data_IF_947248198137
#
_entry.id   IF_947248198137
#
_cell.length_a   1.000
_cell.length_b   1.000
_cell.length_c   1.000
_cell.angle_alpha   90.00
_cell.angle_beta   90.00
_cell.angle_gamma   90.00
#
_symmetry.space_group_name_H-M   'P 1'
#
loop_
_entity.id
_entity.type
_entity.pdbx_description
1 polymer ?
#
# COMPACT_ATOMS: atom_id res chain seq x y z
N UNK A 1 2.68 11.50 -9.28
CA UNK A 1 3.47 11.28 -8.38
C UNK A 1 2.09 10.60 -7.54
N UNK A 2 2.43 9.86 -6.59
CA UNK A 2 1.48 9.13 -5.41
C UNK A 2 1.04 9.70 -4.37
N UNK A 3 -0.28 10.02 -3.79
CA UNK A 3 -0.77 11.06 -2.65
C UNK A 3 -0.14 9.94 -1.47
N UNK A 4 1.30 10.23 -1.13
CA UNK A 4 1.57 9.48 0.27
C UNK A 4 0.84 10.11 1.01
N UNK A 5 0.11 11.87 1.49
CA UNK A 5 -0.50 12.08 2.79
C UNK A 5 -2.28 11.37 2.34
N UNK A 6 -2.97 11.97 1.26
CA UNK A 6 -4.15 10.99 1.50
C UNK A 6 -3.92 9.37 1.57
N UNK A 7 -3.26 8.97 1.54
CA UNK A 7 -2.67 7.43 1.94
C UNK A 7 -3.15 7.22 3.72
N UNK A 8 -3.20 8.03 4.37
CA UNK A 8 -3.40 8.60 5.48
C UNK A 8 -5.15 8.33 5.59
N UNK A 9 -5.95 8.50 4.42
CA UNK A 9 -7.58 8.25 4.49
C UNK A 9 -7.67 7.08 4.59
N UNK A 10 -7.13 6.88 2.66
CA UNK A 10 -7.74 5.50 2.08
C UNK A 10 -7.47 4.22 2.95
N UNK A 11 -6.36 4.02 3.45
CA UNK A 11 -5.61 2.84 4.11
C UNK A 11 -6.65 2.35 5.46
N UNK A 12 -6.72 3.53 6.20
CA UNK A 12 -8.01 3.04 7.30
C UNK A 12 -8.89 2.92 6.72
N UNK A 13 -9.96 3.56 5.68
CA UNK A 13 -11.28 3.11 5.31
C UNK A 13 -11.05 1.35 4.33
N UNK A 14 -9.84 1.45 3.51
CA UNK A 14 -10.07 -0.15 3.50
C UNK A 14 -10.09 -0.66 4.47
N UNK A 15 -9.18 -0.41 5.08
CA UNK A 15 -8.80 -1.52 6.45
C UNK A 15 -10.47 -1.81 7.40
N UNK A 16 -10.54 -0.63 7.46
CA UNK A 16 -12.54 -0.92 7.81
C UNK A 16 -13.20 -1.70 7.02
N UNK A 17 -13.09 -1.66 5.70
CA UNK A 17 -14.69 -2.19 4.68
C UNK A 17 -13.80 -3.57 4.64
N UNK A 18 -12.72 -3.66 5.07
CA UNK A 18 -12.16 -5.20 5.27
C UNK A 18 -12.38 -5.76 6.63
N UNK A 19 -13.70 -5.21 7.40
CA UNK A 19 -13.64 -5.85 8.86
C UNK A 19 -12.77 -5.12 10.25
N UNK A 20 -11.55 -3.94 10.47
CA UNK A 20 -10.57 -4.13 10.74
C UNK A 20 -11.03 -3.40 12.27
N UNK A 21 -11.34 -3.91 13.00
CA UNK A 21 -11.90 -3.12 14.39
C UNK A 21 -10.60 -2.18 14.93
N UNK A 22 -8.96 -2.72 15.03
CA UNK A 22 -7.79 -1.98 15.16
C UNK A 22 -6.91 -1.53 14.15
N UNK A 23 -6.47 -0.73 14.13
CA UNK A 23 -5.19 -0.46 13.24
C UNK A 23 -4.53 0.07 13.98
N UNK A 24 -2.79 -0.83 13.60
CA UNK A 24 -1.48 -0.66 14.13
C UNK A 24 -0.72 -0.10 13.16
N UNK A 25 -0.07 1.00 13.85
CA UNK A 25 0.71 1.70 12.87
C UNK A 25 2.19 1.82 13.36
N UNK A 26 3.32 0.87 12.73
CA UNK A 26 4.53 -0.05 12.70
C UNK A 26 5.59 1.60 12.16
N UNK A 27 6.51 2.55 13.26
CA UNK A 27 7.55 3.06 12.63
C UNK A 27 8.22 3.49 13.15
N UNK A 28 9.82 3.74 12.86
CA UNK A 28 10.70 4.40 13.44
C UNK A 28 11.37 5.70 13.83
N UNK A 29 11.63 6.64 14.68
CA UNK A 29 11.68 7.53 15.04
C UNK A 29 12.22 8.25 13.34
N UNK A 30 13.45 7.69 13.08
CA UNK A 30 14.22 9.09 12.07
C UNK A 30 12.91 8.52 10.53
N UNK A 31 11.93 7.92 10.84
CA UNK A 31 10.83 7.61 9.47
C UNK A 31 9.86 8.92 9.91
N UNK A 32 9.59 8.45 10.89
CA UNK A 32 8.87 9.67 11.66
C UNK A 32 9.17 11.41 11.40
N UNK A 33 10.60 11.33 11.60
CA UNK A 33 10.53 12.97 11.69
C UNK A 33 10.54 13.25 10.18
N UNK A 34 10.09 12.52 8.67
CA UNK A 34 9.49 13.02 8.07
C UNK A 34 8.26 13.20 7.88
N UNK A 35 8.19 14.68 7.58
CA UNK A 35 6.71 15.50 7.60
C UNK A 35 5.87 14.31 6.96
N UNK A 36 5.90 14.71 5.62
CA UNK A 36 5.19 13.44 4.84
C UNK A 36 4.57 12.17 5.88
N UNK A 37 5.25 11.50 6.37
CA UNK A 37 5.39 10.36 7.22
C UNK A 37 4.13 10.58 8.39
N UNK A 38 4.72 11.59 9.03
CA UNK A 38 3.94 11.97 10.41
C UNK A 38 2.73 12.37 9.89
N UNK A 39 2.14 13.41 8.88
CA UNK A 39 1.33 14.15 8.81
C UNK A 39 0.34 12.78 8.06
N UNK A 40 0.66 11.38 7.33
CA UNK A 40 0.09 10.69 6.94
C UNK A 40 -0.26 9.95 7.94
N UNK A 41 0.45 9.76 8.99
CA UNK A 41 0.09 8.88 9.99
C UNK A 41 -1.01 9.69 11.53
N UNK A 42 -1.14 10.84 11.60
CA UNK A 42 -1.80 11.92 12.14
C UNK A 42 -3.33 11.38 11.15
N UNK A 43 -2.93 11.51 9.91
CA UNK A 43 -4.40 11.23 8.78
C UNK A 43 -5.04 9.84 9.52
N UNK A 44 -4.13 9.23 9.31
CA UNK A 44 -4.88 7.70 9.23
C UNK A 44 -5.42 7.88 11.24
N UNK A 45 -4.87 8.17 12.16
CA UNK A 45 -5.52 8.11 13.66
C UNK A 45 -6.44 8.76 13.43
N UNK A 46 -6.81 10.14 12.94
CA UNK A 46 -8.23 10.48 12.61
C UNK A 46 -8.79 10.27 11.85
N UNK A 47 -8.76 9.52 10.86
CA UNK A 47 -9.72 8.61 10.14
C UNK A 47 -10.30 7.38 11.22
N UNK A 48 -9.29 6.85 11.64
CA UNK A 48 -9.60 5.48 12.67
C UNK A 48 -10.70 6.04 13.37
N UNK A 49 -10.34 7.07 14.47
CA UNK A 49 -11.54 7.59 15.16
C UNK A 49 -12.70 7.92 14.56
N UNK A 50 -13.11 8.41 13.13
CA UNK A 50 -13.99 9.10 12.49
C UNK A 50 -14.66 7.52 12.33
N UNK A 51 -14.02 6.32 12.02
CA UNK A 51 -14.35 5.32 12.04
C UNK A 51 -14.73 4.39 12.95
N UNK A 52 -14.77 4.66 14.58
CA UNK A 52 -14.98 4.29 15.34
C UNK A 52 -13.52 2.66 15.68
N UNK A 53 -12.58 3.12 14.88
CA UNK A 53 -11.73 1.66 15.24
C UNK A 53 -10.49 2.24 16.14
N UNK A 54 -9.34 1.88 16.77
CA UNK A 54 -8.83 1.66 17.75
C UNK A 54 -7.86 1.84 17.00
N UNK A 55 -6.84 3.28 17.02
CA UNK A 55 -5.91 3.43 16.50
C UNK A 55 -4.35 3.04 17.40
N UNK A 56 -3.47 2.09 17.20
CA UNK A 56 -2.18 1.72 17.93
C UNK A 56 -0.93 2.38 17.18
N UNK A 57 0.00 3.06 17.81
CA UNK A 57 1.01 3.54 17.72
C UNK A 57 2.07 2.67 18.51
N UNK A 58 3.12 1.90 17.58
CA UNK A 58 3.99 1.56 17.84
C UNK A 58 5.32 1.67 17.27
N UNK A 59 6.50 2.26 17.85
CA UNK A 59 7.74 2.19 17.26
C UNK A 59 8.64 1.01 17.60
N UNK A 60 9.38 1.02 16.53
CA UNK A 60 10.55 -0.12 16.59
C UNK A 60 11.99 0.26 16.41
N UNK A 61 12.88 -0.75 17.01
CA UNK A 61 13.91 0.26 17.05
C UNK A 61 14.41 0.87 15.63
N UNK A 62 15.32 1.62 15.50
CA UNK A 62 15.74 2.72 14.25
C UNK A 62 16.80 1.89 13.34
N UNK A 63 16.24 1.38 12.35
CA UNK A 63 17.66 0.59 11.73
C UNK A 63 18.33 1.55 10.96
N UNK A 64 18.13 3.14 10.71
CA UNK A 64 19.20 3.89 10.75
C UNK A 64 20.01 5.25 12.04
N UNK A 65 19.39 4.52 13.15
CA UNK A 65 20.24 5.41 14.45
C UNK A 65 21.68 4.56 13.88
N UNK A 66 22.67 5.78 15.01
CA UNK A 66 23.78 5.06 14.63
C UNK A 66 23.19 3.82 16.00
N UNK A 67 24.21 2.52 15.66
CA UNK A 67 24.12 1.07 15.79
C UNK A 67 22.83 0.55 16.26
N UNK A 68 21.74 1.03 14.97
CA UNK A 68 20.78 0.87 14.63
C UNK A 68 20.91 -0.11 13.21
N UNK A 69 19.85 -1.57 13.75
CA UNK A 69 20.15 -2.50 12.26
C UNK A 69 19.04 -2.88 12.37
N UNK A 70 18.14 -3.35 10.66
CA UNK A 70 17.83 -3.94 10.05
C UNK A 70 16.98 -5.21 10.52
N UNK A 71 17.87 -6.07 10.86
CA UNK A 71 17.68 -7.10 11.92
C UNK A 71 17.00 -7.17 13.32
N UNK A 72 17.25 -6.14 13.53
CA UNK A 72 17.28 -6.18 14.95
C UNK A 72 15.47 -5.52 14.91
N UNK A 73 15.04 -4.39 13.86
CA UNK A 73 13.84 -4.41 13.77
C UNK A 73 12.36 -5.37 13.54
N UNK A 74 13.26 -6.02 12.67
CA UNK A 74 12.99 -7.15 11.99
C UNK A 74 12.15 -8.52 12.86
N UNK A 75 13.60 -7.96 13.65
CA UNK A 75 13.12 -9.54 15.11
C UNK A 75 11.75 -8.47 16.15
N UNK A 76 12.24 -7.17 16.42
CA UNK A 76 11.29 -6.82 17.17
C UNK A 76 9.77 -6.71 16.42
N UNK A 77 9.60 -6.73 15.31
CA UNK A 77 8.12 -6.95 14.53
C UNK A 77 7.74 -8.42 14.73
N UNK A 78 8.77 -9.46 14.48
CA UNK A 78 8.49 -10.74 14.87
C UNK A 78 8.24 -11.45 16.38
N UNK A 79 8.53 -10.56 16.84
CA UNK A 79 8.07 -10.96 18.50
C UNK A 79 6.79 -9.79 18.91
N UNK A 80 6.86 -8.73 18.51
CA UNK A 80 5.79 -7.96 18.92
C UNK A 80 4.33 -7.69 18.37
N UNK A 81 4.22 -8.51 16.78
CA UNK A 81 3.33 -8.65 15.95
C UNK A 81 2.41 -9.84 16.80
N UNK A 82 2.81 -10.90 17.22
CA UNK A 82 1.88 -11.55 17.98
C UNK A 82 1.20 -11.60 19.22
N UNK A 83 1.89 -10.79 19.97
CA UNK A 83 1.68 -9.82 21.15
C UNK A 83 0.19 -8.88 21.24
N UNK A 84 0.17 -8.30 19.46
CA UNK A 84 -0.55 -7.41 19.48
C UNK A 84 -1.94 -7.69 19.06
N UNK A 85 -1.85 -9.12 18.22
CA UNK A 85 -2.51 -9.89 17.68
C UNK A 85 -3.49 -10.38 19.04
N UNK A 86 -2.44 -11.28 19.99
CA UNK A 86 -3.13 -11.35 20.89
C UNK A 86 -4.03 -10.90 21.43
N UNK A 87 -3.53 -9.47 21.91
CA UNK A 87 -4.26 -8.61 22.83
C UNK A 87 -5.55 -8.07 21.69
N UNK A 88 -5.50 -7.39 20.82
CA UNK A 88 -6.51 -7.41 19.89
C UNK A 88 -7.36 -7.80 19.11
N UNK A 89 -7.35 -9.13 18.97
CA UNK A 89 -7.79 -10.28 17.76
C UNK A 89 -7.46 -9.79 16.46
N UNK A 90 -7.82 -10.93 15.59
CA UNK A 90 -7.32 -10.85 13.91
C UNK A 90 -8.11 -9.82 13.02
N UNK A 91 -8.98 -9.03 13.95
CA UNK A 91 -9.66 -8.17 12.97
C UNK A 91 -8.69 -6.80 13.72
N UNK A 92 -7.96 -6.93 13.13
CA UNK A 92 -6.59 -5.54 13.55
C UNK A 92 -5.92 -5.45 11.86
N UNK A 93 -5.91 -4.81 11.48
CA UNK A 93 -5.13 -3.92 10.31
C UNK A 93 -3.66 -3.85 10.87
N UNK A 94 -2.94 -4.31 10.25
CA UNK A 94 -1.25 -4.06 10.58
C UNK A 94 -0.72 -2.99 9.13
N UNK A 95 -0.04 -1.91 9.64
CA UNK A 95 0.64 -1.08 8.55
C UNK A 95 2.08 -0.28 8.84
N UNK A 96 3.14 -1.03 8.37
CA UNK A 96 4.12 -0.48 8.08
C UNK A 96 4.71 0.35 7.56
N UNK A 97 5.33 1.38 7.75
CA UNK A 97 6.19 2.02 7.48
C UNK A 97 7.41 2.06 5.92
N UNK A 98 7.72 1.25 6.22
CA UNK A 98 8.88 0.98 4.98
C UNK A 98 9.06 -0.44 4.74
N UNK A 99 10.03 -0.55 3.42
CA UNK A 99 9.80 -1.96 2.79
C UNK A 99 10.45 -3.16 3.62
N UNK A 100 10.97 -2.69 4.37
CA UNK A 100 11.76 -4.31 4.85
C UNK A 100 10.91 -5.05 5.97
N UNK A 101 9.99 -3.74 6.46
CA UNK A 101 8.82 -5.04 7.29
C UNK A 101 7.29 -5.34 6.47
N UNK A 102 7.11 -5.77 5.38
CA UNK A 102 6.45 -5.63 4.69
C UNK A 102 6.42 -7.77 4.79
N UNK A 103 7.95 -8.00 4.48
CA UNK A 103 7.76 -9.56 4.78
C UNK A 103 7.76 -10.06 5.49
N UNK A 104 8.27 -9.57 7.08
CA UNK A 104 7.68 -9.87 8.43
C UNK A 104 5.95 -9.83 8.32
N UNK A 105 5.45 -8.66 8.22
CA UNK A 105 3.83 -8.17 8.15
C UNK A 105 3.43 -9.23 7.63
N UNK A 106 3.41 -9.38 6.18
CA UNK A 106 2.95 -10.40 5.73
C UNK A 106 3.21 -11.61 5.81
N UNK A 107 4.53 -12.36 6.25
CA UNK A 107 4.64 -13.58 6.78
C UNK A 107 3.14 -13.83 7.68
N UNK A 108 3.97 -12.97 8.80
CA UNK A 108 2.84 -13.04 10.19
C UNK A 108 1.44 -13.06 9.76
N UNK A 109 0.71 -12.21 8.76
CA UNK A 109 -0.59 -12.11 8.27
C UNK A 109 -1.18 -13.56 8.05
N UNK A 110 -0.21 -14.05 7.15
CA UNK A 110 -0.42 -15.62 6.68
C UNK A 110 -0.65 -16.55 7.59
N UNK A 111 -0.24 -16.32 8.99
CA UNK A 111 0.00 -17.72 10.22
C UNK A 111 -1.09 -17.09 10.92
N UNK A 112 -1.60 -15.47 11.64
CA UNK A 112 -1.86 -14.93 12.68
C UNK A 112 -3.21 -14.10 11.77
N UNK A 113 -3.30 -14.36 11.00
CA UNK A 113 -5.10 -14.21 10.24
C UNK A 113 -5.78 -12.66 10.08
N UNK A 114 -4.60 -11.78 10.42
CA UNK A 114 -4.83 -10.55 10.80
C UNK A 114 -4.77 -9.65 9.31
N UNK A 115 -5.58 -8.61 9.46
CA UNK A 115 -5.67 -7.89 8.38
C UNK A 115 -4.54 -7.03 7.60
N UNK A 116 -3.86 -7.00 6.49
CA UNK A 116 -3.23 -6.32 5.95
C UNK A 116 -3.21 -5.20 4.43
N UNK A 117 -3.83 -4.09 4.72
CA UNK A 117 -5.07 -3.61 3.73
C UNK A 117 -3.54 -2.96 2.70
N UNK A 118 -2.70 -2.59 2.88
CA UNK A 118 -2.05 -1.84 2.06
C UNK A 118 -0.18 -1.93 2.48
N UNK A 119 0.43 -2.54 1.29
CA UNK A 119 2.09 -2.13 1.97
C UNK A 119 2.46 -0.65 2.12
N UNK A 120 3.93 -0.52 2.76
CA UNK A 120 4.50 1.15 2.74
C UNK A 120 4.10 1.80 1.13
N UNK A 121 4.95 0.60 0.34
CA UNK A 121 4.84 0.89 -1.49
C UNK A 121 4.04 -0.07 -2.23
N UNK A 122 2.51 0.32 -2.17
CA UNK A 122 1.72 -1.15 -2.90
C UNK A 122 2.27 -1.63 -4.04
N UNK A 123 2.64 -2.59 -4.17
CA UNK A 123 2.61 -3.56 -5.03
C UNK A 123 2.74 -5.13 -5.19
N UNK A 124 1.93 -6.25 -5.81
CA UNK A 124 2.38 -7.38 -5.75
C UNK A 124 3.52 -8.00 -5.51
N UNK A 125 4.50 -7.20 -5.69
CA UNK A 125 6.04 -7.75 -5.49
C UNK A 125 6.61 -7.74 -4.41
N UNK A 126 5.74 -6.68 -3.77
CA UNK A 126 6.51 -6.53 -1.95
C UNK A 126 6.00 -7.10 -1.25
N UNK A 127 7.32 -7.99 -0.53
CA UNK A 127 6.72 -8.93 0.74
C UNK A 127 6.24 -10.10 -0.16
N UNK A 128 5.12 -10.13 -0.96
CA UNK A 128 4.15 -11.27 -0.82
C UNK A 128 5.09 -12.37 -1.60
N UNK A 129 5.97 -12.22 -2.54
CA UNK A 129 6.49 -13.12 -3.30
C UNK A 129 7.35 -14.56 -2.12
N UNK A 130 8.26 -13.07 -1.46
CA UNK A 130 9.28 -13.67 -0.17
C UNK A 130 8.29 -14.67 0.50
N UNK A 131 7.16 -13.84 1.28
CA UNK A 131 6.19 -14.17 2.21
C UNK A 131 5.51 -15.82 1.93
N UNK A 132 5.29 -15.94 0.88
CA UNK A 132 4.69 -16.75 0.20
C UNK A 132 5.25 -18.03 -0.54
N UNK A 133 6.28 -17.71 -0.51
CA UNK A 133 7.08 -19.04 -1.11
C UNK A 133 6.68 -19.06 -2.91
N UNK A 134 6.38 -17.93 -3.34
CA UNK A 134 6.17 -17.65 -5.17
C UNK A 134 7.05 -17.54 -5.68
N UNK A 135 7.69 -18.71 -6.58
CA UNK A 135 8.61 -18.68 -7.57
C UNK A 135 8.09 -17.76 -8.96
N UNK A 136 8.65 -16.76 -9.39
CA UNK A 136 8.55 -15.54 -10.25
C UNK A 136 9.30 -16.01 -11.59
N UNK A 137 8.72 -17.04 -12.91
CA UNK A 137 9.36 -16.90 -13.41
C UNK A 137 10.30 -15.46 -13.80
N UNK A 138 11.74 -15.46 -14.88
CA UNK A 138 11.66 -13.96 -15.20
C UNK A 138 10.78 -13.46 -16.28
N UNK A 139 10.40 -14.69 -17.11
CA UNK A 139 9.38 -13.80 -17.97
C UNK A 139 8.16 -13.63 -17.72
N UNK A 140 7.67 -13.84 -16.56
CA UNK A 140 6.52 -13.46 -15.77
C UNK A 140 6.97 -12.10 -15.06
N UNK A 141 8.19 -11.63 -14.72
CA UNK A 141 8.01 -10.74 -14.12
C UNK A 141 7.28 -9.24 -13.64
N UNK A 142 6.80 -9.22 -15.28
CA UNK A 142 6.32 -8.00 -15.25
C UNK A 142 4.69 -8.47 -15.61
N UNK A 143 4.26 -9.63 -15.30
CA UNK A 143 3.01 -10.73 -15.89
C UNK A 143 2.00 -10.45 -14.21
N UNK A 144 1.54 -9.11 -13.85
CA UNK A 144 0.56 -8.63 -12.48
C UNK A 144 -0.53 -9.71 -12.41
N UNK A 145 -0.92 -10.08 -13.42
CA UNK A 145 -2.00 -10.63 -13.56
C UNK A 145 -1.85 -11.83 -12.86
N UNK A 146 -0.61 -12.69 -13.55
CA UNK A 146 -0.55 -13.79 -13.31
C UNK A 146 0.18 -13.90 -11.63
N UNK A 147 0.90 -12.97 -11.48
CA UNK A 147 1.66 -12.28 -9.82
C UNK A 147 -0.06 -12.68 -8.98
N UNK A 148 -0.94 -12.01 -9.64
CA UNK A 148 -2.09 -11.89 -8.91
C UNK A 148 -2.52 -13.27 -8.20
N UNK A 149 -3.15 -13.29 -9.16
CA UNK A 149 -3.46 -14.98 -9.49
C UNK A 149 -2.74 -15.99 -8.24
N UNK A 150 -1.25 -15.86 -8.28
CA UNK A 150 -0.71 -16.33 -7.57
C UNK A 150 -0.71 -16.06 -6.26
N UNK A 151 -0.81 -15.18 -5.68
CA UNK A 151 -1.19 -14.45 -4.48
C UNK A 151 -2.24 -14.51 -3.56
N UNK A 152 -3.51 -14.31 -4.70
CA UNK A 152 -4.62 -14.89 -4.09
C UNK A 152 -4.97 -16.46 -4.02
N UNK A 153 -4.53 -17.40 -4.66
CA UNK A 153 -4.15 -18.76 -4.21
C UNK A 153 -3.88 -19.08 -3.03
N UNK A 154 -2.83 -18.30 -2.59
CA UNK A 154 -1.81 -18.76 -1.64
C UNK A 154 -2.65 -18.25 -0.34
N UNK A 155 -3.06 -16.59 -0.32
CA UNK A 155 -4.31 -16.48 0.70
C UNK A 155 -4.94 -16.94 0.52
N UNK A 156 -5.86 -17.98 -0.35
CA UNK A 156 -7.04 -18.97 -0.48
C UNK A 156 -6.45 -19.97 0.34
N UNK A 157 -4.99 -21.05 0.12
CA UNK A 157 -4.78 -21.78 1.00
C UNK A 157 -3.82 -21.70 2.39
N UNK A 158 -3.84 -20.65 2.47
CA UNK A 158 -3.72 -20.05 4.06
C UNK A 158 -4.71 -19.56 4.85
N UNK A 159 -6.41 -19.74 4.23
CA UNK A 159 -7.13 -19.31 4.96
C UNK A 159 -7.45 -17.85 5.03
N UNK A 160 -6.72 -16.52 4.31
CA UNK A 160 -6.77 -15.40 4.78
C UNK A 160 -7.53 -14.85 3.79
N UNK A 161 -7.88 -15.27 2.45
CA UNK A 161 -9.01 -14.70 1.67
C UNK A 161 -9.77 -13.74 2.12
N UNK A 162 -9.65 -12.22 1.65
CA UNK A 162 -10.44 -11.31 2.17
C UNK A 162 -9.47 -10.22 3.13
N UNK A 163 -8.20 -10.59 3.11
CA UNK A 163 -7.16 -10.07 4.36
C UNK A 163 -6.39 -9.60 3.76
N UNK A 164 -6.07 -9.89 2.97
CA UNK A 164 -4.75 -9.29 2.09
C UNK A 164 -5.29 -8.17 0.87
N UNK A 165 -4.72 -6.89 0.74
CA UNK A 165 -4.94 -6.45 -0.04
C UNK A 165 -3.54 -5.45 -0.51
N UNK A 166 -3.66 -5.16 -1.70
CA UNK A 166 -2.71 -4.13 -2.60
C UNK A 166 -2.95 -3.70 -3.78
N UNK A 167 -2.37 -2.78 -4.53
CA UNK A 167 -2.20 -2.26 -5.98
C UNK A 167 -2.51 -3.16 -6.81
N UNK A 168 -2.96 -3.14 -7.92
CA UNK A 168 -2.90 -4.52 -8.73
C UNK A 168 -1.60 -4.28 -9.74
N UNK A 169 -0.92 -3.27 -9.82
CA UNK A 169 0.18 -3.20 -10.10
C UNK A 169 1.25 -2.14 -9.80
N UNK A 170 2.79 -2.22 -9.92
CA UNK A 170 3.79 -1.51 -9.38
C UNK A 170 3.58 0.02 -10.17
N UNK A 171 3.81 1.13 -9.31
CA UNK A 171 3.68 2.71 -9.64
C UNK A 171 5.00 2.52 -10.65
N UNK A 172 5.81 1.65 -10.35
CA UNK A 172 6.74 2.05 -11.38
C UNK A 172 7.01 1.31 -13.00
N UNK A 173 6.03 0.53 -12.75
CA UNK A 173 5.20 0.15 -14.18
C UNK A 173 4.57 0.89 -14.27
N UNK A 174 3.54 0.94 -13.84
CA UNK A 174 2.17 2.20 -13.98
C UNK A 174 2.86 3.43 -14.46
N UNK A 175 3.60 4.23 -13.75
CA UNK A 175 4.10 5.63 -14.63
C UNK A 175 4.32 5.88 -15.82
N UNK A 176 5.34 4.89 -16.21
CA UNK A 176 6.19 4.73 -17.65
C UNK A 176 4.64 4.45 -18.53
N UNK A 177 3.74 3.53 -18.47
CA UNK A 177 3.22 3.08 -19.39
C UNK A 177 1.87 3.93 -19.17
N UNK A 178 1.44 4.62 -18.68
CA UNK A 178 0.39 5.46 -18.83
C UNK A 178 0.69 7.41 -19.34
N UNK A 179 2.29 7.20 -19.08
CA UNK A 179 2.80 8.45 -20.07
C UNK A 179 3.09 8.65 -21.14
N UNK A 180 4.00 7.00 -21.79
CA UNK A 180 3.12 7.18 -23.25
C UNK A 180 1.96 6.91 -23.36
N UNK A 181 0.86 6.39 -22.94
CA UNK A 181 -0.55 6.23 -23.94
C UNK A 181 -1.22 7.59 -23.48
N UNK A 182 -0.94 8.59 -22.69
CA UNK A 182 -1.18 9.87 -22.67
C UNK A 182 -0.63 10.64 -23.86
N UNK A 183 0.63 10.27 -23.71
CA UNK A 183 1.68 10.95 -24.45
C UNK A 183 0.64 11.10 -26.02
N UNK A 184 0.85 9.52 -26.82
CA UNK A 184 0.03 8.94 -27.90
C UNK A 184 -1.33 9.60 -27.40
N UNK A 185 -1.81 9.54 -26.72
CA UNK A 185 -3.49 10.02 -26.95
C UNK A 185 -3.22 11.77 -27.37
N UNK A 186 -2.17 12.65 -26.66
CA UNK A 186 -2.00 14.01 -27.02
C UNK A 186 -2.00 14.53 -28.64
N UNK A 187 -1.14 13.40 -29.09
CA UNK A 187 -0.45 13.21 -30.51
C UNK A 187 -2.01 12.74 -31.42
N UNK A 188 -2.59 12.19 -31.19
CA UNK A 188 -4.07 11.75 -31.55
C UNK A 188 -5.34 12.81 -31.01
N UNK A 189 -5.28 13.44 -30.76
CA UNK A 189 -5.88 14.60 -30.39
C UNK A 189 -6.93 14.60 -29.32
N UNK A 190 -6.69 12.68 -28.75
CA UNK A 190 -7.46 12.46 -27.71
C UNK A 190 -7.42 13.04 -26.39
N UNK A 191 -6.72 13.86 -26.02
CA UNK A 191 -6.19 14.35 -24.51
C UNK A 191 -5.26 16.04 -25.46
N UNK A 192 -6.00 16.95 -24.44
CA UNK A 192 -5.76 18.66 -24.26
C UNK A 192 -4.71 19.25 -23.83
N UNK A 193 -3.28 19.03 -24.95
CA UNK A 193 -1.84 19.59 -24.50
C UNK A 193 -2.27 20.90 -23.43
N UNK A 194 -3.10 21.55 -23.57
CA UNK A 194 -3.14 22.88 -23.47
C UNK A 194 -4.03 23.20 -22.04
N UNK A 195 -4.87 22.04 -22.16
CA UNK A 195 -5.87 21.88 -20.82
C UNK A 195 -5.84 20.67 -20.40
N UNK A 196 -5.13 20.16 -19.78
CA UNK A 196 -5.32 18.49 -19.00
C UNK A 196 -5.93 18.30 -18.22
N UNK A 197 -7.12 17.32 -18.15
CA UNK A 197 -8.36 17.47 -17.52
C UNK A 197 -8.30 16.20 -16.64
N UNK A 198 -8.86 15.71 -15.39
CA UNK A 198 -8.91 14.32 -15.02
C UNK A 198 -10.04 13.57 -15.50
N UNK A 199 -10.60 13.85 -15.90
CA UNK A 199 -11.92 12.88 -17.08
C UNK A 199 -11.25 12.39 -18.07
N UNK A 200 -10.35 13.55 -19.17
CA UNK A 200 -9.68 12.61 -19.96
C UNK A 200 -7.88 11.60 -19.52
N UNK A 201 -7.63 11.64 -17.83
CA UNK A 201 -6.46 10.98 -17.70
C UNK A 201 -7.50 9.73 -17.08
N UNK A 202 -8.45 9.62 -16.01
CA UNK A 202 -9.06 8.89 -15.86
C UNK A 202 -9.18 7.19 -16.50
N UNK A 203 -9.80 7.70 -17.71
CA UNK A 203 -10.27 6.64 -18.72
C UNK A 203 -8.72 5.57 -19.50
N UNK A 204 -7.62 6.44 -19.28
CA UNK A 204 -6.31 5.78 -19.86
C UNK A 204 -5.56 5.30 -18.56
N UNK A 205 -5.89 5.86 -17.47
CA UNK A 205 -4.92 5.48 -16.26
C UNK A 205 -5.90 3.85 -15.59
N UNK A 206 -7.22 3.76 -16.00
CA UNK A 206 -8.00 2.97 -15.38
C UNK A 206 -7.67 1.52 -16.20
N UNK A 207 -7.06 1.81 -18.01
CA UNK A 207 -6.49 0.94 -18.76
C UNK A 207 -5.61 0.03 -18.50
N UNK A 208 -4.07 1.03 -17.94
CA UNK A 208 -2.93 0.92 -17.73
C UNK A 208 -2.91 -0.02 -16.05
N UNK A 209 -3.85 0.45 -15.23
CA UNK A 209 -4.05 -0.28 -13.78
C UNK A 209 -4.81 -1.55 -13.50
N UNK A 210 -5.96 -1.28 -14.44
CA UNK A 210 -7.12 -2.43 -14.64
C UNK A 210 -7.95 -2.42 -13.88
N UNK A 211 -7.87 -0.99 -12.79
CA UNK A 211 -8.89 -0.40 -11.59
C UNK A 211 -8.78 1.12 -11.57
N UNK A 212 -9.91 1.71 -11.22
CA UNK A 212 -9.94 2.63 -11.15
C UNK A 212 -8.85 3.36 -10.89
N UNK A 213 -8.45 4.62 -10.55
CA UNK A 213 -7.42 5.69 -10.35
C UNK A 213 -8.06 7.09 -10.55
N UNK A 214 -7.84 7.39 -8.91
CA UNK A 214 -8.12 8.79 -9.00
C UNK A 214 -6.94 9.50 -8.68
N UNK A 215 -7.42 11.43 -8.96
CA UNK A 215 -6.64 12.21 -9.02
C UNK A 215 -6.46 13.42 -8.19
N UNK A 216 -5.41 13.54 -7.94
CA UNK A 216 -5.70 15.14 -6.95
C UNK A 216 -4.54 16.29 -7.61
N UNK A 217 -4.76 17.48 -7.50
CA UNK A 217 -4.02 18.42 -7.75
C UNK A 217 -2.79 18.32 -6.10
N UNK A 218 -1.59 18.68 -6.85
CA UNK A 218 -0.65 18.57 -6.02
C UNK A 218 -0.64 19.88 -4.90
N UNK A 219 -1.16 20.70 -5.59
CA UNK A 219 -1.05 22.63 -4.95
C UNK A 219 -2.60 22.51 -6.47
N UNK A 220 -3.32 23.45 -5.41
CA UNK A 220 -4.45 23.70 -6.14
C UNK A 220 -4.02 25.09 -7.72
N UNK A 221 -3.00 25.18 -7.33
CA UNK A 221 -2.52 26.25 -8.46
C UNK A 221 -1.85 26.03 -9.25
N UNK A 222 -1.30 24.28 -9.34
CA UNK A 222 -0.66 23.40 -10.17
C UNK A 222 -1.74 22.50 -10.93
N UNK A 223 -2.09 23.43 -12.18
CA UNK A 223 -2.74 22.67 -13.37
C UNK A 223 -2.82 21.36 -13.66
N UNK A 224 -1.09 21.06 -13.91
CA UNK A 224 0.02 19.94 -14.37
C UNK A 224 0.20 18.87 -13.87
N UNK A 225 0.26 19.22 -12.56
CA UNK A 225 0.62 17.73 -11.33
C UNK A 225 -0.09 17.61 -10.74
N UNK A 226 -0.39 15.94 -11.04
CA UNK A 226 -1.31 15.28 -10.26
C UNK A 226 -0.75 14.05 -9.19
N UNK A 227 -1.22 13.91 -8.33
CA UNK A 227 -1.28 12.97 -7.63
C UNK A 227 -2.01 11.44 -7.42
N UNK A 228 -1.80 10.64 -7.51
CA UNK A 228 -2.71 8.92 -7.78
C UNK A 228 -2.92 8.33 -7.03
N UNK A 229 -4.57 7.96 -6.66
CA UNK A 229 -4.07 6.62 -5.76
C UNK A 229 -4.96 5.46 -6.71
N UNK A 230 -4.47 4.56 -6.88
CA UNK A 230 -5.32 3.31 -7.54
C UNK A 230 -5.86 2.80 -6.33
N UNK A 231 -7.07 2.32 -7.06
CA UNK A 231 -7.97 1.44 -6.07
C UNK A 231 -7.30 0.02 -5.91
N UNK A 232 -7.53 -0.85 -5.11
CA UNK A 232 -6.87 -2.16 -4.32
C UNK A 232 -7.39 -3.00 -4.93
N UNK A 233 -7.03 -3.99 -5.22
CA UNK A 233 -7.37 -5.82 -5.85
C UNK A 233 -7.37 -6.19 -3.78
N UNK A 234 -8.33 -7.29 -3.45
CA UNK A 234 -8.17 -8.21 -2.44
C UNK A 234 -8.35 -9.61 -2.68
N UNK A 235 -7.32 -9.97 -1.99
CA UNK A 235 -6.71 -11.27 -2.40
C UNK A 235 -7.95 -12.37 -1.47
#
# INVERSE_FOLDING_TARGET
DTDWIRRGITIPKKAYQMGAKTFIHYSFPTHMAKEVIATRRDLMKRTCEELGMTFVEVLTPDPQAAGGSRPVMLQFLGEDIPRQIAKYGPDTCIFGTNCPMQDVIIAKALKLKFIMAEQCCPTPLQGFPAAMGLEIAPEDAGNFEKINAMIKQKAAEAGVSGRLSTWPVSVSVFFPKFAAEVAMAMVGGGVDRKKISVEQLEPIAKSVAGVKVTFNKRKPELDNYFLIIMDSIIY
#
